data_IF_608592171439
#
_entry.id   IF_608592171439
#
_cell.length_a   1.000
_cell.length_b   1.000
_cell.length_c   1.000
_cell.angle_alpha   90.00
_cell.angle_beta   90.00
_cell.angle_gamma   90.00
#
_symmetry.space_group_name_H-M   'P 1'
#
loop_
_entity.id
_entity.type
_entity.pdbx_description
1 polymer ?
#
# COMPACT_ATOMS: atom_id res chain seq x y z
N UNK A 1 34.74 -17.51 -0.56
CA UNK A 1 33.65 -16.29 -0.56
C UNK A 1 32.84 -16.64 0.66
N UNK A 2 32.93 -15.64 1.86
CA UNK A 2 32.88 -15.53 3.26
C UNK A 2 31.47 -15.41 3.03
N UNK A 3 30.41 -16.55 3.65
CA UNK A 3 28.90 -16.62 3.55
C UNK A 3 28.64 -15.15 5.19
N UNK A 4 28.56 -14.40 4.44
CA UNK A 4 28.23 -13.28 5.14
C UNK A 4 26.67 -13.12 6.07
N UNK A 5 26.71 -13.58 7.36
CA UNK A 5 25.85 -14.26 7.52
C UNK A 5 24.47 -12.56 8.08
N UNK A 6 23.05 -13.04 7.33
CA UNK A 6 22.67 -12.04 7.52
C UNK A 6 22.25 -11.07 8.84
N UNK A 7 21.90 -10.32 9.18
CA UNK A 7 21.78 -9.38 10.03
C UNK A 7 19.95 -9.90 10.54
N UNK A 8 19.43 -10.05 9.93
CA UNK A 8 17.84 -10.30 9.66
C UNK A 8 17.53 -10.98 8.51
N UNK A 9 16.82 -12.35 8.99
CA UNK A 9 16.23 -12.77 8.03
C UNK A 9 14.64 -13.60 8.47
N UNK A 10 13.49 -12.96 7.48
CA UNK A 10 12.26 -13.18 7.98
C UNK A 10 11.63 -14.40 6.89
N UNK A 11 10.79 -14.94 7.04
CA UNK A 11 10.66 -15.89 6.02
C UNK A 11 8.57 -16.03 6.50
N UNK A 12 7.82 -15.72 5.08
CA UNK A 12 6.59 -15.37 5.93
C UNK A 12 6.00 -15.83 4.41
N UNK A 13 4.20 -15.92 4.47
CA UNK A 13 3.36 -15.81 3.65
C UNK A 13 2.76 -14.87 4.07
N UNK A 14 1.98 -13.68 3.18
CA UNK A 14 1.01 -12.88 2.71
C UNK A 14 -0.43 -13.48 3.48
N UNK A 15 -1.39 -12.92 4.45
CA UNK A 15 -2.41 -13.13 4.82
C UNK A 15 -3.34 -11.90 3.31
N UNK A 16 -4.78 -11.95 3.14
CA UNK A 16 -5.13 -11.18 2.49
C UNK A 16 -5.73 -9.93 3.07
N UNK A 17 -5.96 -9.70 4.75
CA UNK A 17 -5.33 -8.75 4.95
C UNK A 17 -4.07 -7.76 5.10
N UNK A 18 -3.21 -8.32 5.49
CA UNK A 18 -2.20 -7.92 5.19
C UNK A 18 -1.40 -7.68 3.96
N UNK A 19 -1.59 -8.38 2.80
CA UNK A 19 -1.78 -7.68 1.44
C UNK A 19 -2.43 -6.45 0.90
N UNK A 20 -3.71 -6.21 1.50
CA UNK A 20 -4.86 -5.15 1.53
C UNK A 20 -3.99 -3.89 2.37
N UNK A 21 -3.85 -3.91 3.28
CA UNK A 21 -2.81 -2.95 3.81
C UNK A 21 -1.35 -2.44 3.21
N UNK A 22 -0.36 -3.61 2.62
CA UNK A 22 0.69 -3.07 1.82
C UNK A 22 0.22 -2.76 0.53
N UNK A 23 -0.83 -2.66 -0.21
CA UNK A 23 -0.91 -2.27 -1.37
C UNK A 23 -1.70 -1.04 -1.09
N UNK A 24 -2.58 -0.68 0.02
CA UNK A 24 -3.28 0.50 0.24
C UNK A 24 -2.15 0.88 0.57
N UNK A 25 -0.84 1.40 1.14
CA UNK A 25 0.27 1.96 1.24
C UNK A 25 0.53 2.15 0.30
N UNK A 26 1.09 0.98 -0.96
CA UNK A 26 1.56 1.60 -2.14
C UNK A 26 0.84 2.34 -3.12
N UNK A 27 -0.48 2.59 -3.31
CA UNK A 27 -1.53 3.56 -3.73
C UNK A 27 -1.65 4.54 -3.17
N UNK A 28 -1.68 4.93 -1.79
CA UNK A 28 -2.15 5.99 -0.98
C UNK A 28 -1.04 6.74 0.09
N UNK A 29 0.17 6.15 0.06
CA UNK A 29 1.11 5.92 1.40
C UNK A 29 1.75 7.87 0.70
N UNK A 30 2.14 7.83 -0.40
CA UNK A 30 2.41 8.81 -0.89
C UNK A 30 1.57 10.06 -1.32
N UNK A 31 0.55 10.03 -1.22
CA UNK A 31 -0.59 11.52 -1.35
C UNK A 31 -2.05 11.10 -0.58
N UNK A 32 -1.54 10.45 0.80
CA UNK A 32 -2.84 10.50 1.38
C UNK A 32 -4.12 11.85 1.36
N UNK A 33 -3.10 13.30 1.01
CA UNK A 33 -4.22 14.18 -0.06
C UNK A 33 -4.84 13.88 -0.62
N UNK A 34 -4.48 13.16 -1.76
CA UNK A 34 -5.03 13.61 -3.09
C UNK A 34 -6.32 12.22 -2.67
N UNK A 35 -6.60 11.63 -1.46
CA UNK A 35 -7.11 10.54 -0.98
C UNK A 35 -8.66 12.00 -0.70
N UNK A 36 -8.37 12.79 -0.34
CA UNK A 36 -9.34 13.54 -0.02
C UNK A 36 -9.72 14.88 -1.06
N UNK A 37 -8.82 15.07 -1.94
CA UNK A 37 -9.02 15.95 -2.86
C UNK A 37 -10.66 16.09 -3.68
N UNK A 38 -10.73 14.25 -4.16
CA UNK A 38 -11.68 13.85 -4.59
C UNK A 38 -13.23 14.11 -4.49
N UNK A 39 -13.19 13.88 -3.26
CA UNK A 39 -14.44 14.04 -2.32
C UNK A 39 -14.77 15.81 -1.86
N UNK A 40 -13.74 16.98 -1.58
CA UNK A 40 -13.61 17.51 -1.25
C UNK A 40 -14.27 18.21 -2.70
N UNK A 41 -13.60 18.36 -4.00
CA UNK A 41 -14.26 18.85 -5.05
C UNK A 41 -15.47 18.50 -5.18
N UNK A 42 -16.02 17.45 -5.20
CA UNK A 42 -17.55 17.09 -5.34
C UNK A 42 -18.17 17.75 -3.87
N UNK A 43 -18.28 17.90 -3.04
CA UNK A 43 -18.46 18.45 -2.24
C UNK A 43 -18.63 20.23 -2.26
N UNK A 44 -17.73 20.89 -3.19
CA UNK A 44 -17.34 22.12 -3.26
C UNK A 44 -18.77 21.85 -4.56
N UNK A 45 -18.86 21.01 -5.90
CA UNK A 45 -20.15 21.25 -6.55
C UNK A 45 -20.59 21.46 -6.25
N UNK A 46 -21.44 20.71 -5.48
CA UNK A 46 -22.36 20.44 -4.35
C UNK A 46 -23.28 21.74 -4.21
N UNK A 47 -22.27 22.41 -2.68
CA UNK A 47 -22.32 23.73 -2.16
C UNK A 47 -22.49 24.85 -3.70
N UNK A 48 -21.74 24.82 -4.75
CA UNK A 48 -22.19 25.64 -5.42
C UNK A 48 -23.22 25.71 -6.18
N UNK A 49 -23.97 24.31 -6.72
CA UNK A 49 -25.12 24.09 -7.55
C UNK A 49 -26.07 24.37 -5.72
N UNK A 50 -26.31 25.20 -4.86
CA UNK A 50 -27.09 25.27 -3.75
C UNK A 50 -27.18 27.03 -3.92
N UNK A 51 -25.36 27.56 -3.92
CA UNK A 51 -25.28 29.26 -4.11
C UNK A 51 -26.54 29.28 -5.28
N UNK A 52 -26.74 28.50 -6.94
CA UNK A 52 -26.79 29.09 -7.43
C UNK A 52 -28.43 28.86 -7.70
N UNK A 53 -29.17 28.32 -6.73
CA UNK A 53 -30.63 27.93 -6.29
C UNK A 53 -30.95 26.79 -7.23
N UNK A 54 -31.31 26.17 -5.96
CA UNK A 54 -32.33 24.87 -6.13
C UNK A 54 -33.42 24.61 -7.52
N UNK A 55 -33.56 25.90 -7.96
CA UNK A 55 -34.88 26.18 -8.84
C UNK A 55 -34.39 26.03 -10.77
N UNK A 56 -33.13 26.36 -10.40
CA UNK A 56 -32.49 26.69 -11.56
C UNK A 56 -31.59 25.61 -11.78
N UNK A 57 -30.55 25.84 -12.50
CA UNK A 57 -29.46 25.36 -13.35
C UNK A 57 -28.64 24.51 -11.88
N UNK A 58 -28.53 25.03 -10.49
CA UNK A 58 -28.07 24.77 -9.91
C UNK A 58 -28.49 23.03 -9.11
N UNK A 59 -29.52 22.72 -9.68
CA UNK A 59 -30.20 21.35 -8.94
C UNK A 59 -29.01 20.35 -10.11
N UNK A 60 -28.76 20.89 -11.19
CA UNK A 60 -27.77 19.74 -11.70
C UNK A 60 -26.45 19.76 -11.34
N UNK A 61 -25.64 20.89 -10.66
CA UNK A 61 -24.52 20.65 -10.09
C UNK A 61 -24.56 19.91 -8.69
N UNK A 62 -25.95 20.09 -7.99
CA UNK A 62 -25.56 19.24 -7.08
C UNK A 62 -26.30 17.88 -6.97
N UNK A 63 -27.01 17.53 -8.14
CA UNK A 63 -27.15 16.01 -8.70
C UNK A 63 -25.85 15.43 -9.46
N UNK A 64 -25.57 16.23 -9.63
CA UNK A 64 -23.49 15.70 -10.83
C UNK A 64 -22.96 15.42 -9.20
N UNK A 65 -22.78 16.50 -8.32
CA UNK A 65 -21.84 16.47 -7.50
C UNK A 65 -21.81 15.21 -5.94
N UNK A 66 -23.05 14.78 -5.91
CA UNK A 66 -23.93 14.04 -5.58
C UNK A 66 -23.83 12.42 -5.92
N UNK A 67 -23.76 12.50 -7.58
CA UNK A 67 -23.44 11.42 -8.42
C UNK A 67 -21.71 11.23 -8.13
N UNK A 68 -21.19 12.12 -8.37
CA UNK A 68 -19.35 11.52 -8.39
C UNK A 68 -19.25 11.21 -6.90
N UNK A 69 -20.10 11.56 -5.45
CA UNK A 69 -19.80 11.18 -4.64
C UNK A 69 -19.97 9.93 -4.28
N UNK A 70 -21.68 9.15 -4.28
CA UNK A 70 -21.57 8.15 -4.54
C UNK A 70 -20.95 7.08 -5.33
N UNK A 71 -20.43 7.58 -6.28
CA UNK A 71 -19.43 6.78 -7.63
C UNK A 71 -18.20 6.50 -6.62
N UNK A 72 -17.28 7.56 -5.86
CA UNK A 72 -16.34 7.24 -5.34
C UNK A 72 -16.24 6.47 -4.01
N UNK A 73 -17.21 6.33 -3.24
CA UNK A 73 -17.68 5.55 -2.17
C UNK A 73 -17.49 4.11 -2.28
N UNK A 74 -18.52 4.22 -3.98
CA UNK A 74 -18.30 2.95 -4.28
C UNK A 74 -17.49 1.92 -4.65
N UNK A 75 -16.67 2.65 -5.66
CA UNK A 75 -15.70 2.13 -6.22
C UNK A 75 -13.86 2.12 -4.79
N UNK A 76 -14.31 2.94 -3.98
CA UNK A 76 -13.38 2.59 -2.35
C UNK A 76 -13.50 1.49 -1.63
N UNK A 77 -15.03 1.52 -1.19
CA UNK A 77 -15.76 0.63 -0.45
C UNK A 77 -16.05 -0.52 -1.24
N UNK A 78 -16.28 -0.85 -1.82
CA UNK A 78 -16.74 -2.57 -2.81
C UNK A 78 -15.98 -2.80 -3.91
N UNK A 79 -16.03 -1.74 -4.73
CA UNK A 79 -14.81 -2.17 -6.23
C UNK A 79 -13.67 -2.59 -5.99
N UNK A 80 -12.91 -1.59 -5.36
CA UNK A 80 -11.37 -1.88 -5.08
C UNK A 80 -10.75 -2.71 -4.15
N UNK A 81 -11.86 -3.41 -3.38
CA UNK A 81 -11.32 -4.67 -2.13
C UNK A 81 -11.77 -5.56 -2.81
N UNK A 82 -13.07 -5.59 -3.74
CA UNK A 82 -13.21 -7.03 -4.64
C UNK A 82 -12.44 -7.53 -5.81
N UNK A 83 -11.95 -6.36 -6.52
CA UNK A 83 -11.10 -6.54 -7.34
C UNK A 83 -9.62 -7.42 -6.93
N UNK A 84 -9.25 -7.00 -5.46
CA UNK A 84 -7.94 -7.09 -4.63
C UNK A 84 -8.28 -8.56 -4.61
N UNK A 85 -9.36 -8.71 -3.70
CA UNK A 85 -9.46 -9.96 -3.56
C UNK A 85 -9.59 -11.43 -4.49
N UNK A 86 -9.77 -10.66 -5.77
CA UNK A 86 -10.15 -11.66 -7.01
C UNK A 86 -8.71 -11.84 -7.30
N UNK A 87 -7.30 -10.60 -7.39
CA UNK A 87 -6.10 -10.81 -7.96
C UNK A 87 -5.22 -11.78 -7.18
N UNK A 88 -5.89 -11.52 -5.55
CA UNK A 88 -5.00 -12.19 -4.55
C UNK A 88 -5.16 -14.42 -4.44
N UNK A 89 -6.42 -14.27 -4.86
CA UNK A 89 -6.82 -15.90 -5.16
C UNK A 89 -6.33 -15.78 -6.44
N UNK A 90 -6.66 -15.06 -7.57
CA UNK A 90 -5.70 -15.50 -8.88
C UNK A 90 -4.41 -16.04 -8.60
N UNK A 91 -3.39 -15.31 -8.47
CA UNK A 91 -1.92 -15.04 -8.08
C UNK A 91 -1.76 -15.87 -7.31
N UNK A 92 -2.26 -16.60 -6.28
CA UNK A 92 -1.80 -17.45 -4.75
C UNK A 92 -0.81 -16.53 -4.23
N UNK A 93 -0.90 -15.58 -3.89
CA UNK A 93 -0.09 -14.33 -2.65
C UNK A 93 -0.14 -14.99 -1.32
N UNK A 94 -0.85 -16.10 -1.03
CA UNK A 94 -1.37 -16.35 0.20
C UNK A 94 -0.15 -18.01 0.26
N UNK A 95 -0.25 -18.62 -0.96
CA UNK A 95 0.55 -19.92 -1.14
C UNK A 95 1.47 -19.94 -0.69
N UNK A 96 2.35 -18.11 -2.05
CA UNK A 96 3.48 -18.04 -1.82
C UNK A 96 4.49 -17.98 -1.03
N UNK A 97 5.52 -18.63 -0.65
CA UNK A 97 6.71 -18.17 0.27
C UNK A 97 7.35 -16.85 0.21
N UNK A 98 7.37 -15.74 0.65
CA UNK A 98 8.14 -14.74 0.58
C UNK A 98 9.48 -14.83 1.86
N UNK A 99 10.33 -13.67 1.70
CA UNK A 99 11.33 -13.98 2.48
C UNK A 99 12.04 -12.54 2.25
N UNK A 100 12.82 -11.94 3.36
CA UNK A 100 13.79 -11.00 2.90
C UNK A 100 14.55 -11.15 4.16
N UNK A 101 15.94 -10.93 3.84
CA UNK A 101 16.96 -11.08 4.04
C UNK A 101 17.90 -9.84 4.36
N UNK A 102 18.50 -9.35 5.41
CA UNK A 102 19.12 -7.81 5.26
C UNK A 102 20.63 -8.24 5.97
N UNK A 103 21.51 -7.87 4.81
CA UNK A 103 22.50 -7.64 4.73
C UNK A 103 23.54 -6.40 5.60
N UNK A 104 24.47 -6.26 5.34
CA UNK A 104 24.80 -4.69 5.73
C UNK A 104 25.10 -4.01 4.82
N UNK A 105 25.07 -3.96 3.63
CA UNK A 105 24.76 -2.76 2.71
C UNK A 105 23.87 -3.33 1.79
N UNK A 106 23.27 -4.25 1.56
CA UNK A 106 22.11 -4.68 0.77
C UNK A 106 21.06 -5.63 1.40
N UNK A 107 19.81 -5.77 0.58
CA UNK A 107 19.05 -6.68 0.80
C UNK A 107 18.60 -7.66 0.19
N UNK A 108 18.33 -8.82 0.18
CA UNK A 108 17.44 -9.79 -0.57
C UNK A 108 16.11 -10.20 -0.36
N UNK A 109 15.30 -10.30 -0.99
CA UNK A 109 14.34 -10.84 -1.11
C UNK A 109 14.30 -12.02 -2.11
N UNK A 110 13.14 -12.77 -1.79
CA UNK A 110 13.14 -14.89 -1.90
C UNK A 110 11.08 -14.08 -2.35
N UNK A 111 10.75 -14.48 -3.64
CA UNK A 111 9.51 -14.37 -4.03
C UNK A 111 9.06 -15.03 -5.25
N UNK A 112 7.90 -16.31 -5.05
CA UNK A 112 7.71 -17.22 -5.84
C UNK A 112 8.95 -17.95 -6.13
N UNK A 113 10.06 -18.76 -5.69
CA UNK A 113 11.69 -19.21 -6.19
C UNK A 113 12.01 -18.14 -6.67
N UNK A 114 12.11 -17.08 -6.66
CA UNK A 114 12.86 -15.84 -7.42
C UNK A 114 13.96 -15.41 -6.05
N UNK A 115 14.93 -15.24 -6.45
CA UNK A 115 15.81 -14.10 -5.26
C UNK A 115 15.88 -13.13 -6.36
N UNK A 116 16.21 -11.63 -5.68
CA UNK A 116 16.32 -10.87 -5.79
C UNK A 116 17.02 -10.23 -5.10
N UNK A 117 17.89 -9.19 -5.57
CA UNK A 117 19.17 -8.30 -4.38
C UNK A 117 18.71 -6.96 -5.01
N UNK A 118 18.31 -6.17 -4.00
CA UNK A 118 18.44 -4.63 -4.03
C UNK A 118 19.52 -3.49 -2.85
N UNK A 119 20.08 -2.76 -3.57
CA UNK A 119 20.59 -2.17 -2.19
C UNK A 119 19.98 -1.36 -1.81
N UNK A 120 20.23 -0.74 -0.32
CA UNK A 120 18.95 0.46 0.48
C UNK A 120 19.12 1.82 -0.35
N UNK A 121 20.48 2.04 -0.98
CA UNK A 121 20.09 3.35 -2.08
C UNK A 121 19.15 3.09 -2.95
N UNK A 122 18.35 1.70 -3.08
CA UNK A 122 17.72 1.80 -4.38
C UNK A 122 16.31 1.78 -3.70
N UNK A 123 16.15 1.89 -2.48
CA UNK A 123 14.39 2.35 -1.46
C UNK A 123 14.45 3.64 -2.35
N UNK A 124 12.99 3.25 -2.42
CA UNK A 124 12.64 4.81 -3.26
C UNK A 124 11.34 5.45 -2.11
N UNK A 125 10.92 4.39 -1.19
CA UNK A 125 9.74 4.85 -0.33
C UNK A 125 9.83 3.64 0.78
N UNK A 126 9.37 4.20 2.31
CA UNK A 126 9.43 3.01 3.15
C UNK A 126 8.05 3.82 3.96
N UNK A 127 7.10 2.51 4.32
CA UNK A 127 6.00 3.42 4.89
C UNK A 127 5.58 1.85 5.87
N UNK A 128 5.02 2.39 6.67
CA UNK A 128 4.45 1.62 7.88
C UNK A 128 2.75 1.55 7.54
N UNK A 129 2.01 0.76 8.01
CA UNK A 129 1.05 0.31 7.77
C UNK A 129 0.59 -0.34 9.38
N UNK A 130 -0.74 -0.40 9.73
CA UNK A 130 -1.30 -1.03 10.36
C UNK A 130 -0.82 -2.63 10.49
N UNK A 131 -0.49 -3.29 9.33
CA UNK A 131 -0.28 -4.63 10.20
C UNK A 131 1.04 -5.09 9.10
N UNK A 132 1.44 -4.18 8.17
CA UNK A 132 2.57 -4.40 7.40
C UNK A 132 3.48 -3.27 6.94
N UNK A 133 4.53 -3.74 6.81
CA UNK A 133 5.95 -2.72 6.42
C UNK A 133 5.73 -2.37 4.65
N UNK A 134 5.91 -1.64 3.96
CA UNK A 134 5.45 -1.56 2.67
C UNK A 134 7.07 -0.95 2.35
N UNK A 135 7.99 -1.15 1.25
CA UNK A 135 9.29 -1.10 0.77
C UNK A 135 9.13 -0.59 -0.61
N UNK A 136 8.93 0.65 -1.50
CA UNK A 136 9.35 0.53 -2.88
C UNK A 136 10.13 0.61 -3.23
N UNK A 137 10.71 0.01 -4.01
CA UNK A 137 12.08 0.37 -4.68
C UNK A 137 11.82 1.59 -6.08
N UNK A 138 12.51 1.84 -6.22
CA UNK A 138 13.00 2.32 -8.02
C UNK A 138 12.78 2.15 -9.20
N UNK A 139 12.50 1.05 -9.25
CA UNK A 139 12.19 0.25 -10.70
C UNK A 139 10.62 -0.10 -10.19
N UNK A 140 9.88 0.01 -9.21
CA UNK A 140 8.32 0.10 -9.02
C UNK A 140 8.20 -1.38 -8.18
N UNK A 141 9.59 -2.22 -7.92
CA UNK A 141 9.08 -3.04 -7.07
C UNK A 141 8.34 -2.60 -5.44
N UNK A 142 7.55 -3.27 -5.24
CA UNK A 142 6.81 -3.57 -3.88
C UNK A 142 6.86 -4.74 -3.13
N UNK A 143 7.68 -4.26 -1.84
CA UNK A 143 7.75 -5.37 -1.07
C UNK A 143 7.48 -5.19 0.00
N UNK A 144 6.07 -6.37 0.74
CA UNK A 144 5.47 -6.05 1.60
C UNK A 144 5.83 -7.20 2.60
N UNK A 145 6.25 -6.52 4.01
CA UNK A 145 6.72 -7.22 4.87
C UNK A 145 5.62 -7.34 6.15
N UNK A 146 4.84 -8.49 6.70
CA UNK A 146 3.59 -8.51 7.64
C UNK A 146 4.64 -8.40 9.14
N UNK A 147 4.37 -7.60 9.76
CA UNK A 147 4.81 -7.20 11.20
C UNK A 147 4.98 -8.42 12.00
N UNK A 148 4.44 -9.43 12.19
CA UNK A 148 4.22 -10.65 12.90
C UNK A 148 5.30 -11.40 12.04
N UNK A 149 5.81 -11.44 10.72
CA UNK A 149 6.88 -12.22 10.33
C UNK A 149 8.12 -11.73 11.69
N UNK A 150 8.13 -10.98 12.49
CA UNK A 150 9.36 -10.63 13.45
C UNK A 150 8.91 -11.12 14.74
N UNK A 151 9.58 -12.28 15.05
CA UNK A 151 9.67 -12.93 16.36
C UNK A 151 10.23 -11.88 17.61
N UNK A 152 10.79 -10.99 17.57
CA UNK A 152 11.29 -10.21 18.60
C UNK A 152 11.11 -8.72 18.41
N UNK A 153 10.62 -7.77 18.89
CA UNK A 153 10.77 -6.41 18.84
C UNK A 153 11.48 -5.60 19.06
N UNK A 154 12.53 -6.37 19.02
CA UNK A 154 14.46 -5.32 18.67
C UNK A 154 14.14 -5.80 16.86
N UNK A 155 14.22 -6.37 16.37
CA UNK A 155 13.99 -7.20 15.18
C UNK A 155 13.43 -5.93 14.58
N UNK A 156 12.12 -5.82 14.89
CA UNK A 156 11.33 -4.46 14.20
C UNK A 156 12.38 -3.32 14.12
N UNK A 157 12.80 -2.77 15.28
CA UNK A 157 13.36 -1.69 15.47
C UNK A 157 14.60 -2.14 14.28
N UNK A 158 15.26 -2.79 14.26
CA UNK A 158 16.43 -3.01 13.73
C UNK A 158 15.85 -2.57 12.05
N UNK A 159 14.90 -3.32 11.69
CA UNK A 159 14.29 -3.37 10.22
C UNK A 159 13.96 -1.76 9.95
N UNK A 160 13.01 -1.57 10.79
CA UNK A 160 12.48 0.04 10.37
C UNK A 160 14.01 1.37 10.57
N UNK A 161 14.54 1.20 11.56
CA UNK A 161 16.55 2.09 11.36
C UNK A 161 16.81 1.85 10.20
N UNK A 162 17.04 0.37 9.57
CA UNK A 162 17.79 0.82 8.25
C UNK A 162 16.82 1.29 6.88
N UNK A 163 15.65 0.86 6.65
CA UNK A 163 14.67 1.79 6.31
C UNK A 163 14.27 3.36 5.87
N UNK A 164 14.03 3.65 7.64
CA UNK A 164 13.79 4.75 8.19
C UNK A 164 15.22 5.61 7.78
N UNK A 165 15.10 6.18 6.73
CA UNK A 165 15.66 7.90 6.32
C UNK A 165 14.97 9.21 5.83
#
# INVERSE_FOLDING_TARGET
MSETKPALALRYSLNLEESQDGFALATFGKKQLTRFITPLVSIGIIVWGFYLGFNGVGRYYVALGAFCLILQLIIRYWFLPMMFKRQFVKYQFGKSEQGIELFQDYAEIYANGRKQIFNYSEVQNFAIGKLTYMIELKNRTVIIVPKRAFEQSADQTVFENTFKK
#
